data_IF_363590197988
#
_entry.id   IF_363590197988
#
_cell.length_a   1.000
_cell.length_b   1.000
_cell.length_c   1.000
_cell.angle_alpha   90.00
_cell.angle_beta   90.00
_cell.angle_gamma   90.00
#
_symmetry.space_group_name_H-M   'P 1'
#
loop_
_entity.id
_entity.type
_entity.pdbx_description
1 polymer ?
#
# COMPACT_ATOMS: atom_id res chain seq x y z
N UNK A 1 15.46 23.92 14.24
CA UNK A 1 14.28 23.99 13.24
C UNK A 1 12.83 23.58 12.91
N UNK A 2 13.34 22.15 13.26
CA UNK A 2 12.38 20.84 12.79
C UNK A 2 11.35 21.43 13.87
N UNK A 3 11.29 21.03 15.40
CA UNK A 3 10.71 21.30 16.46
C UNK A 3 9.56 22.69 16.09
N UNK A 4 9.97 24.09 15.41
CA UNK A 4 9.29 24.94 15.91
C UNK A 4 8.76 25.39 14.42
N UNK A 5 8.58 24.08 13.71
CA UNK A 5 8.27 23.93 12.10
C UNK A 5 6.97 22.81 12.58
N UNK A 6 7.17 22.32 13.93
CA UNK A 6 5.84 21.61 14.21
C UNK A 6 5.00 22.18 15.04
N UNK A 7 5.65 22.79 16.02
CA UNK A 7 4.78 23.74 16.62
C UNK A 7 3.75 24.73 16.20
N UNK A 8 3.83 25.25 14.79
CA UNK A 8 3.22 25.75 14.25
C UNK A 8 2.31 25.31 13.18
N UNK A 9 2.19 23.96 13.16
CA UNK A 9 1.61 23.39 12.48
C UNK A 9 0.07 22.51 12.59
N UNK A 10 -0.70 23.55 12.88
CA UNK A 10 -2.08 22.98 13.04
C UNK A 10 -2.73 21.30 13.08
N UNK A 11 -2.02 21.27 12.02
CA UNK A 11 -2.69 19.48 11.17
C UNK A 11 -1.39 18.45 12.55
N UNK A 12 -0.32 19.06 12.93
CA UNK A 12 0.56 18.36 13.67
C UNK A 12 -0.37 17.92 15.19
N UNK A 13 -0.82 19.20 15.36
CA UNK A 13 -1.16 19.01 16.89
C UNK A 13 -2.54 18.56 17.19
N UNK A 14 -3.63 18.49 15.82
CA UNK A 14 -3.91 17.64 15.90
C UNK A 14 -4.19 16.21 15.66
N UNK A 15 -3.11 15.56 14.83
CA UNK A 15 -2.99 14.48 14.90
C UNK A 15 -1.72 13.97 15.75
N UNK A 16 -1.31 14.34 16.52
CA UNK A 16 -0.59 14.09 18.15
C UNK A 16 -2.14 13.56 19.33
N UNK A 17 -2.97 13.66 18.98
CA UNK A 17 -4.28 13.75 19.90
C UNK A 17 -4.93 12.07 19.36
N UNK A 18 -4.13 11.43 18.34
CA UNK A 18 -4.63 10.08 18.18
C UNK A 18 -4.39 9.38 19.01
N UNK A 19 -5.62 8.60 19.42
CA UNK A 19 -6.43 8.12 20.63
C UNK A 19 -5.43 6.65 21.15
N UNK A 20 -4.84 5.98 20.02
CA UNK A 20 -3.97 4.85 20.69
C UNK A 20 -2.51 5.53 20.72
N UNK A 21 -2.29 7.00 20.41
CA UNK A 21 -1.15 7.70 20.64
C UNK A 21 0.01 7.38 19.84
N UNK A 22 -0.12 6.29 19.04
CA UNK A 22 0.60 5.88 17.88
C UNK A 22 1.36 6.91 17.28
N UNK A 23 1.17 7.73 16.29
CA UNK A 23 1.30 9.08 15.61
C UNK A 23 2.28 9.80 16.15
N UNK A 24 2.50 10.20 17.58
CA UNK A 24 3.29 10.63 18.29
C UNK A 24 4.60 10.09 18.55
N UNK A 25 4.38 8.81 18.67
CA UNK A 25 5.55 7.95 18.46
C UNK A 25 6.37 7.37 17.25
N UNK A 26 5.99 7.72 16.02
CA UNK A 26 6.25 7.43 14.78
C UNK A 26 7.74 8.41 14.63
N UNK A 27 8.40 8.28 13.72
CA UNK A 27 9.54 8.52 13.15
C UNK A 27 9.28 9.87 12.48
N UNK A 28 10.09 10.84 12.06
CA UNK A 28 10.11 12.47 11.91
C UNK A 28 9.76 11.62 9.86
N UNK A 29 9.65 10.67 9.44
CA UNK A 29 9.48 10.86 7.67
C UNK A 29 8.46 10.41 7.84
N UNK A 30 8.00 9.46 8.76
CA UNK A 30 6.59 9.04 9.10
C UNK A 30 5.63 9.72 8.94
N UNK A 31 5.98 10.70 10.20
CA UNK A 31 4.48 12.21 10.28
C UNK A 31 4.73 12.57 9.06
N UNK A 32 5.78 13.51 8.13
CA UNK A 32 6.07 13.90 6.80
C UNK A 32 5.08 13.15 5.97
N UNK A 33 5.32 12.14 5.58
CA UNK A 33 4.53 10.66 5.03
C UNK A 33 3.06 11.33 5.22
N UNK A 34 2.37 11.10 5.93
CA UNK A 34 0.99 11.45 7.00
C UNK A 34 0.72 12.94 6.14
N UNK A 35 1.48 14.26 6.62
CA UNK A 35 0.94 15.15 6.57
C UNK A 35 1.04 15.43 4.62
N UNK A 36 1.75 14.80 4.04
CA UNK A 36 1.60 14.88 2.69
C UNK A 36 0.36 14.25 2.28
N UNK A 37 -0.01 12.95 2.62
CA UNK A 37 -1.24 12.62 2.18
C UNK A 37 -2.34 13.24 2.64
N UNK A 38 -2.00 13.69 3.66
CA UNK A 38 -3.23 14.96 3.81
C UNK A 38 -3.12 16.09 2.84
N UNK A 39 -2.41 16.67 2.62
CA UNK A 39 -2.26 18.10 1.21
C UNK A 39 -2.95 17.04 0.28
N UNK A 40 -2.35 15.59 -0.20
CA UNK A 40 -2.87 15.17 -1.03
C UNK A 40 -4.60 14.81 -1.49
N UNK A 41 -5.57 14.43 -0.19
CA UNK A 41 -6.40 14.89 0.16
C UNK A 41 -6.94 16.10 -0.37
N UNK A 42 -6.86 16.69 0.48
CA UNK A 42 -7.65 17.90 0.26
C UNK A 42 -7.36 18.53 -0.82
N UNK A 43 -6.16 18.45 -1.42
CA UNK A 43 -6.27 18.90 -3.02
C UNK A 43 -7.44 18.42 -3.92
N UNK A 44 -7.33 16.90 -3.93
CA UNK A 44 -8.39 15.89 -4.58
C UNK A 44 -10.01 16.38 -4.30
N UNK A 45 -10.46 16.93 -2.37
CA UNK A 45 -11.75 17.05 -2.20
C UNK A 45 -11.55 18.17 -2.71
N UNK A 46 -10.88 19.40 -2.28
CA UNK A 46 -10.67 20.71 -2.02
C UNK A 46 -11.21 21.46 -0.44
N UNK A 47 -11.03 20.63 0.28
CA UNK A 47 -11.19 20.80 1.95
C UNK A 47 -9.91 20.91 2.33
N UNK A 48 -9.79 21.34 3.38
CA UNK A 48 -8.50 22.24 4.23
C UNK A 48 -8.26 20.74 4.99
N UNK A 49 -6.98 21.02 5.04
CA UNK A 49 -5.85 20.07 5.84
C UNK A 49 -6.52 19.77 7.28
N UNK A 50 -6.82 20.74 7.83
CA UNK A 50 -7.32 21.04 9.41
C UNK A 50 -8.39 20.23 9.14
N UNK A 51 -9.49 20.51 8.55
CA UNK A 51 -11.04 19.74 8.42
C UNK A 51 -10.77 18.66 8.17
N UNK A 52 -9.91 18.10 7.46
CA UNK A 52 -9.43 16.45 7.30
C UNK A 52 -8.89 15.73 8.32
N UNK A 53 -7.91 16.10 9.06
CA UNK A 53 -7.56 16.06 10.23
C UNK A 53 -8.50 15.69 11.30
N UNK A 54 -9.29 16.90 11.53
CA UNK A 54 -9.74 16.47 12.51
C UNK A 54 -11.21 15.24 11.95
N UNK A 55 -11.12 15.17 10.86
CA UNK A 55 -12.35 14.04 10.57
C UNK A 55 -11.70 12.75 10.55
N UNK A 56 -10.21 12.47 10.63
CA UNK A 56 -9.84 11.36 10.90
C UNK A 56 -9.64 11.26 12.37
N UNK A 57 -9.06 12.20 13.10
CA UNK A 57 -9.39 11.99 14.65
C UNK A 57 -10.72 11.25 15.16
N UNK A 58 -11.79 12.34 14.78
CA UNK A 58 -13.26 12.25 15.27
C UNK A 58 -13.79 10.23 14.90
N UNK A 59 -13.43 10.02 13.55
CA UNK A 59 -13.30 8.79 13.07
C UNK A 59 -12.72 7.63 14.43
N UNK A 60 -11.33 7.88 14.60
CA UNK A 60 -10.59 6.97 15.17
C UNK A 60 -10.84 7.10 16.69
N UNK A 61 -11.50 8.08 17.07
CA UNK A 61 -12.06 8.29 18.08
C UNK A 61 -13.21 7.32 19.00
N UNK A 62 -14.05 7.59 17.48
CA UNK A 62 -15.74 6.89 17.79
C UNK A 62 -14.96 5.63 17.68
N UNK A 63 -14.27 4.61 16.81
CA UNK A 63 -13.74 2.92 16.78
C UNK A 63 -12.86 2.87 18.31
N UNK A 64 -12.19 3.65 18.75
CA UNK A 64 -11.23 3.47 19.78
C UNK A 64 -12.45 3.58 20.96
N UNK A 65 -13.55 4.24 21.23
CA UNK A 65 -14.74 4.09 22.21
C UNK A 65 -15.57 2.54 21.78
N UNK A 66 -15.67 2.27 20.79
CA UNK A 66 -16.92 0.76 20.24
C UNK A 66 -15.69 -0.25 20.46
N UNK A 67 -14.68 -0.32 20.49
CA UNK A 67 -13.57 -1.27 20.67
C UNK A 67 -13.45 -1.75 22.17
N UNK A 68 -13.80 -1.00 23.20
CA UNK A 68 -13.76 -0.76 24.38
C UNK A 68 -12.03 0.00 25.05
N UNK A 69 -12.02 0.46 24.39
CA UNK A 69 -10.77 1.16 24.19
C UNK A 69 -9.55 0.64 23.95
N UNK A 70 -9.52 -0.25 23.47
CA UNK A 70 -8.45 -1.43 23.03
C UNK A 70 -7.09 -0.65 21.69
N UNK A 71 -6.11 -0.77 22.58
CA UNK A 71 -5.16 0.20 21.71
C UNK A 71 -4.56 -0.74 20.54
N UNK A 72 -5.19 -2.34 20.42
CA UNK A 72 -4.63 -2.88 19.64
C UNK A 72 -5.76 -2.54 18.43
N UNK A 73 -6.60 -2.43 18.38
CA UNK A 73 -7.43 -2.08 16.73
C UNK A 73 -7.09 -0.90 15.72
N UNK A 74 -6.23 -1.69 14.76
CA UNK A 74 -6.26 -1.05 14.02
C UNK A 74 -7.12 0.43 13.62
N UNK A 75 -8.50 0.42 13.38
CA UNK A 75 -9.29 1.33 12.84
C UNK A 75 -9.06 2.53 14.30
N UNK A 76 -8.69 1.94 15.37
CA UNK A 76 -8.78 3.47 16.67
C UNK A 76 -7.24 4.30 16.33
N UNK A 77 -6.31 3.88 15.33
CA UNK A 77 -5.55 4.64 14.71
C UNK A 77 -6.09 5.70 13.61
N UNK A 78 -5.67 7.06 13.47
CA UNK A 78 -5.99 8.08 12.64
C UNK A 78 -5.36 7.69 10.88
N UNK A 79 -4.00 6.99 10.95
CA UNK A 79 -3.03 6.05 9.97
C UNK A 79 -4.12 5.67 8.99
N UNK A 80 -5.13 4.58 9.73
CA UNK A 80 -6.15 3.77 9.12
C UNK A 80 -6.85 4.42 8.19
N UNK A 81 -7.23 6.00 8.45
CA UNK A 81 -8.28 6.78 7.19
C UNK A 81 -7.37 7.16 6.65
N UNK A 82 -6.01 7.52 6.48
CA UNK A 82 -5.12 8.52 5.74
C UNK A 82 -4.52 7.65 4.87
N UNK A 83 -4.01 6.56 4.81
CA UNK A 83 -2.95 5.21 4.49
C UNK A 83 -3.52 4.00 4.20
N UNK A 84 -4.24 3.55 5.03
CA UNK A 84 -4.92 2.29 4.90
C UNK A 84 -6.21 1.78 4.13
N UNK A 85 -7.16 1.48 4.77
CA UNK A 85 -8.27 0.19 4.36
C UNK A 85 -9.23 1.55 4.68
N UNK A 86 -9.27 2.75 5.88
CA UNK A 86 -9.76 3.51 6.28
C UNK A 86 -10.22 5.20 5.48
N UNK A 87 -9.20 4.94 4.30
CA UNK A 87 -8.89 5.91 3.21
C UNK A 87 -10.49 6.62 2.43
N UNK A 88 -11.41 5.37 1.84
CA UNK A 88 -12.12 5.07 1.24
C UNK A 88 -13.67 5.74 1.89
N UNK A 89 -13.83 5.21 3.66
CA UNK A 89 -14.48 5.36 4.27
C UNK A 89 -14.57 7.19 4.55
N UNK A 90 -13.21 7.96 4.85
CA UNK A 90 -12.85 9.26 4.98
C UNK A 90 -13.34 10.25 3.87
N UNK A 91 -12.91 9.25 2.72
CA UNK A 91 -13.46 10.45 1.32
C UNK A 91 -15.12 10.30 0.73
N UNK A 92 -15.75 9.09 1.39
CA UNK A 92 -17.03 8.98 1.57
C UNK A 92 -17.81 10.10 2.20
N UNK A 93 -17.56 10.12 3.26
CA UNK A 93 -18.08 11.27 4.35
C UNK A 93 -17.55 13.00 4.15
N UNK A 94 -16.11 12.90 3.23
CA UNK A 94 -15.75 14.21 3.18
C UNK A 94 -16.19 14.95 1.53
N UNK A 95 -16.64 13.90 1.01
CA UNK A 95 -17.55 14.31 -0.38
C UNK A 95 -18.77 14.47 -0.57
N UNK A 96 -19.59 13.88 0.73
CA UNK A 96 -20.65 13.26 0.47
C UNK A 96 -20.95 11.97 -0.71
N UNK A 97 -20.41 11.17 -1.33
CA UNK A 97 -20.42 10.92 -2.18
C UNK A 97 -19.88 9.58 -2.50
N UNK A 98 -20.48 7.92 -1.84
CA UNK A 98 -20.13 6.72 -2.18
C UNK A 98 -18.84 6.70 -3.23
N UNK A 99 -17.52 6.60 -2.57
CA UNK A 99 -16.47 6.08 -3.08
C UNK A 99 -16.24 4.70 -3.20
N UNK A 100 -15.98 3.99 -4.66
CA UNK A 100 -15.84 2.66 -4.93
C UNK A 100 -14.39 2.00 -4.24
N UNK A 101 -14.38 1.40 -3.19
CA UNK A 101 -13.88 0.81 -2.88
C UNK A 101 -13.09 0.60 -4.12
N UNK A 102 -11.45 0.55 -3.97
CA UNK A 102 -10.84 0.28 -5.01
C UNK A 102 -9.98 -0.99 -4.41
N UNK A 103 -10.47 -2.03 -5.40
CA UNK A 103 -10.57 -3.75 -4.72
C UNK A 103 -9.10 -3.43 -6.02
N UNK A 104 -7.95 -4.00 -4.65
CA UNK A 104 -6.22 -3.82 -5.22
C UNK A 104 -6.26 -5.35 -5.72
N UNK A 105 -7.05 -6.49 -4.95
CA UNK A 105 -7.28 -7.75 -5.89
C UNK A 105 -7.66 -7.40 -7.30
N UNK A 106 -8.33 -6.74 -7.70
CA UNK A 106 -8.75 -7.02 -9.62
C UNK A 106 -7.58 -6.63 -10.17
N UNK A 107 -6.39 -5.77 -9.24
CA UNK A 107 -5.54 -5.03 -10.60
C UNK A 107 -4.45 -6.30 -10.51
N UNK A 108 -3.83 -6.83 -9.51
CA UNK A 108 -3.23 -8.06 -9.08
C UNK A 108 -3.44 -9.19 -10.29
N UNK A 109 -4.73 -9.52 -10.06
CA UNK A 109 -5.56 -10.85 -10.42
C UNK A 109 -5.62 -10.52 -12.40
N UNK A 110 -5.82 -9.42 -12.91
CA UNK A 110 -5.80 -8.49 -14.57
C UNK A 110 -4.01 -9.14 -14.60
N UNK A 111 -2.85 -8.59 -13.66
CA UNK A 111 -1.58 -8.70 -14.41
C UNK A 111 -1.13 -9.81 -14.22
N UNK A 112 -1.59 -10.71 -13.42
CA UNK A 112 -1.65 -12.51 -13.24
C UNK A 112 -2.27 -13.37 -14.82
N UNK A 113 -3.40 -12.80 -14.74
CA UNK A 113 -3.83 -13.27 -15.81
C UNK A 113 -3.30 -12.92 -17.08
N UNK A 114 -3.09 -11.53 -17.11
CA UNK A 114 -2.14 -10.68 -18.42
C UNK A 114 -0.63 -11.34 -19.06
N UNK A 115 -0.06 -11.60 -17.71
CA UNK A 115 1.04 -12.18 -17.93
C UNK A 115 0.89 -13.96 -18.26
N UNK A 116 0.15 -14.15 -17.98
CA UNK A 116 0.22 -16.14 -18.62
C UNK A 116 -0.97 -16.21 -19.98
N UNK A 117 -1.72 -15.21 -20.10
CA UNK A 117 -1.88 -15.28 -21.82
C UNK A 117 -0.82 -14.90 -22.53
N UNK A 118 0.15 -14.13 -22.36
CA UNK A 118 1.24 -13.90 -23.14
C UNK A 118 2.03 -15.19 -23.09
N UNK A 119 2.62 -15.48 -22.04
CA UNK A 119 3.42 -16.72 -22.43
C UNK A 119 2.65 -18.16 -22.59
N UNK A 120 1.11 -18.41 -22.39
CA UNK A 120 0.95 -19.28 -23.15
C UNK A 120 0.88 -18.93 -25.13
N UNK A 121 0.69 -17.58 -25.39
CA UNK A 121 0.92 -17.62 -26.98
C UNK A 121 2.03 -16.63 -27.19
N UNK A 122 2.83 -17.27 -26.70
CA UNK A 122 4.35 -17.34 -26.79
C UNK A 122 5.25 -19.29 -27.02
N UNK A 123 4.29 -19.39 -25.87
CA UNK A 123 4.75 -20.96 -26.22
C UNK A 123 4.07 -21.32 -26.92
N UNK A 124 2.59 -21.26 -27.70
CA UNK A 124 1.93 -21.92 -28.84
C UNK A 124 2.99 -21.55 -30.42
N UNK A 125 3.26 -19.89 -30.16
CA UNK A 125 3.94 -19.65 -31.55
C UNK A 125 5.38 -20.56 -31.56
N UNK A 126 6.04 -20.51 -30.59
CA UNK A 126 7.32 -21.51 -30.54
C UNK A 126 6.76 -22.85 -30.88
N UNK A 127 5.78 -23.24 -30.32
CA UNK A 127 5.60 -24.64 -30.64
C UNK A 127 5.33 -25.22 -32.24
N UNK A 128 5.18 -24.34 -32.58
CA UNK A 128 4.14 -24.63 -34.57
C UNK A 128 5.62 -24.26 -34.67
N UNK A 129 6.60 -23.14 -34.77
CA UNK A 129 7.78 -23.12 -35.29
C UNK A 129 8.54 -24.25 -35.29
N UNK A 130 8.77 -24.88 -34.11
CA UNK A 130 9.22 -26.01 -34.04
C UNK A 130 9.09 -27.35 -34.59
N UNK A 131 7.37 -27.48 -34.76
CA UNK A 131 6.71 -28.52 -35.36
C UNK A 131 7.40 -28.08 -36.89
N UNK A 132 7.36 -26.90 -37.93
CA UNK A 132 7.50 -26.82 -38.91
C UNK A 132 9.25 -27.45 -39.10
N UNK A 133 9.80 -27.75 -38.15
CA UNK A 133 11.48 -27.88 -38.72
C UNK A 133 11.42 -29.14 -38.08
N UNK A 134 10.93 -30.12 -37.30
CA UNK A 134 10.95 -31.11 -36.80
C UNK A 134 10.42 -32.60 -37.51
N UNK A 135 9.10 -31.58 -37.65
CA UNK A 135 7.76 -32.56 -38.08
C UNK A 135 7.15 -33.58 -37.41
N UNK A 136 7.58 -33.54 -36.23
CA UNK A 136 6.70 -34.01 -35.14
C UNK A 136 5.84 -33.53 -34.03
N UNK A 137 4.79 -33.72 -34.00
CA UNK A 137 3.82 -33.44 -32.59
C UNK A 137 4.20 -33.29 -31.60
N UNK A 138 4.58 -34.27 -30.75
CA UNK A 138 4.95 -34.78 -29.87
C UNK A 138 5.83 -34.29 -29.12
N UNK A 139 7.06 -34.11 -29.90
CA UNK A 139 8.37 -33.75 -29.54
C UNK A 139 8.03 -32.48 -29.47
N UNK A 140 7.38 -31.58 -30.55
CA UNK A 140 7.41 -29.90 -30.33
C UNK A 140 6.21 -29.62 -29.02
N UNK A 141 5.33 -30.57 -29.29
CA UNK A 141 4.61 -29.93 -27.81
C UNK A 141 5.89 -30.47 -26.52
N UNK A 142 6.52 -31.50 -25.89
CA UNK A 142 6.81 -31.40 -24.95
C UNK A 142 7.75 -30.34 -24.67
N UNK A 143 8.63 -29.90 -26.28
CA UNK A 143 9.90 -28.43 -26.11
C UNK A 143 9.06 -27.04 -25.88
N UNK A 144 7.73 -27.22 -26.41
CA UNK A 144 7.23 -25.93 -25.91
C UNK A 144 6.55 -25.79 -24.35
N UNK A 145 6.06 -26.87 -24.25
CA UNK A 145 6.07 -26.87 -22.53
C UNK A 145 6.78 -26.83 -21.71
N UNK A 146 8.44 -27.49 -22.11
CA UNK A 146 9.45 -27.24 -21.32
C UNK A 146 10.43 -25.46 -21.45
N UNK A 147 9.60 -25.13 -22.35
CA UNK A 147 10.59 -23.53 -22.70
C UNK A 147 9.28 -22.61 -21.90
N UNK A 148 8.05 -23.12 -21.47
CA UNK A 148 7.06 -21.95 -20.29
C UNK A 148 7.93 -21.05 -19.23
N UNK A 149 8.49 -22.07 -18.52
CA UNK A 149 9.41 -21.92 -17.65
C UNK A 149 10.52 -20.77 -17.68
N UNK A 150 10.98 -20.85 -18.79
CA UNK A 150 12.27 -20.04 -18.96
C UNK A 150 11.48 -18.39 -19.11
N UNK A 151 10.56 -18.68 -20.54
CA UNK A 151 9.76 -17.56 -20.71
C UNK A 151 9.11 -16.84 -19.55
N UNK A 152 8.87 -17.62 -18.52
CA UNK A 152 7.53 -17.27 -17.23
C UNK A 152 8.78 -16.17 -16.56
N UNK A 153 9.93 -16.69 -16.37
CA UNK A 153 10.51 -16.37 -15.52
C UNK A 153 11.26 -14.91 -15.93
N UNK A 154 11.88 -14.98 -17.27
CA UNK A 154 12.29 -13.26 -18.07
C UNK A 154 11.19 -12.61 -17.73
N UNK A 155 9.59 -12.81 -18.17
CA UNK A 155 8.96 -12.05 -18.24
C UNK A 155 8.38 -11.30 -16.67
N UNK A 156 8.28 -12.07 -16.04
CA UNK A 156 8.26 -11.97 -14.37
C UNK A 156 9.45 -11.06 -13.93
N UNK A 157 10.70 -11.01 -14.47
CA UNK A 157 12.20 -10.04 -14.25
C UNK A 157 11.56 -8.53 -14.60
N UNK A 158 11.30 -8.71 -16.25
CA UNK A 158 10.79 -7.31 -16.94
C UNK A 158 9.69 -6.87 -16.48
N UNK A 159 8.59 -7.41 -15.85
CA UNK A 159 7.78 -6.83 -15.37
C UNK A 159 8.06 -6.28 -13.82
N UNK A 160 8.69 -7.00 -13.09
CA UNK A 160 9.18 -6.55 -11.81
C UNK A 160 9.94 -4.94 -12.21
N UNK A 161 10.79 -5.43 -13.03
CA UNK A 161 11.95 -4.57 -13.48
C UNK A 161 11.20 -3.44 -13.88
N UNK A 162 9.96 -2.82 -14.76
CA UNK A 162 8.89 -1.67 -15.11
C UNK A 162 8.11 -1.13 -13.96
N UNK A 163 7.60 -2.41 -13.11
CA UNK A 163 6.89 -1.85 -11.86
C UNK A 163 7.56 -1.87 -10.92
N UNK A 164 8.44 -1.62 -10.83
CA UNK A 164 9.54 -1.23 -9.63
C UNK A 164 9.93 0.24 -10.22
N UNK A 165 10.20 0.59 -11.27
CA UNK A 165 10.79 1.93 -11.70
C UNK A 165 9.50 2.84 -11.86
N UNK A 166 8.50 2.48 -12.04
CA UNK A 166 7.20 3.30 -12.50
C UNK A 166 6.33 3.31 -10.84
N UNK A 167 6.92 2.55 -10.01
CA UNK A 167 5.47 3.09 -8.87
C UNK A 167 6.66 3.20 -7.77
N UNK A 168 6.12 4.42 -7.51
CA UNK A 168 6.37 4.98 -5.65
C UNK A 168 6.31 3.85 -4.87
N UNK A 169 7.54 3.46 -4.11
CA UNK A 169 7.48 2.63 -2.86
C UNK A 169 6.79 3.46 -1.89
N UNK A 170 5.53 2.80 -1.60
CA UNK A 170 4.88 3.07 -0.28
C UNK A 170 5.78 2.76 0.82
N UNK A 171 6.28 4.49 1.52
CA UNK A 171 7.13 4.41 2.99
C UNK A 171 6.12 3.59 3.89
N UNK A 172 6.68 2.42 4.76
CA UNK A 172 6.12 1.65 5.95
C UNK A 172 6.16 2.65 6.77
N UNK A 173 5.39 2.96 7.59
CA UNK A 173 5.18 3.59 8.63
C UNK A 173 6.51 2.84 9.71
N UNK A 174 6.57 3.89 10.31
CA UNK A 174 7.82 3.66 11.60
C UNK A 174 7.91 3.90 13.13
N UNK A 175 8.03 3.22 13.90
CA UNK A 175 8.49 4.16 15.11
C UNK A 175 9.27 4.70 15.68
N UNK A 176 9.53 5.63 16.75
CA UNK A 176 10.79 6.22 16.48
C UNK A 176 11.41 5.67 17.73
N UNK A 177 12.85 4.86 17.47
CA UNK A 177 13.55 3.98 18.63
C UNK A 177 14.71 4.38 18.96
N UNK A 178 14.76 5.96 18.75
CA UNK A 178 16.45 6.27 19.14
C UNK A 178 16.81 6.48 20.40
N UNK A 179 15.87 6.18 21.47
CA UNK A 179 15.56 6.13 22.35
C UNK A 179 15.98 5.01 23.14
N UNK A 180 15.88 3.83 22.77
CA UNK A 180 15.73 2.54 23.05
C UNK A 180 14.39 2.22 22.26
N UNK A 181 13.99 0.69 22.74
CA UNK A 181 13.11 -0.14 22.45
C UNK A 181 12.35 -0.49 23.84
N UNK A 182 11.19 0.47 23.44
CA UNK A 182 10.60 0.03 24.85
C UNK A 182 9.74 -1.53 25.20
N UNK A 183 9.68 -2.25 26.55
CA UNK A 183 9.35 -3.41 26.70
C UNK A 183 7.95 -3.82 25.84
N UNK A 184 7.16 -3.20 25.71
CA UNK A 184 6.19 -3.57 25.08
C UNK A 184 6.18 -3.82 24.07
N UNK A 185 7.41 -3.42 22.93
CA UNK A 185 7.59 -3.77 21.83
C UNK A 185 9.78 -4.67 21.75
N UNK A 186 9.69 -5.24 22.71
CA UNK A 186 10.53 -5.69 22.27
C UNK A 186 10.05 -7.34 21.60
N UNK A 187 11.80 -7.45 20.19
CA UNK A 187 11.71 -8.64 19.40
C UNK A 187 13.00 -9.16 19.70
N UNK A 188 12.39 -10.87 19.58
CA UNK A 188 13.92 -11.38 18.98
C UNK A 188 14.41 -11.15 17.52
N UNK A 189 15.24 -10.78 17.27
CA UNK A 189 16.15 -11.00 16.06
C UNK A 189 16.79 -12.35 15.81
N UNK A 190 16.77 -13.22 15.29
CA UNK A 190 16.96 -14.55 14.78
C UNK A 190 17.70 -14.36 13.46
N UNK A 191 19.07 -14.30 13.74
CA UNK A 191 20.10 -14.25 12.76
C UNK A 191 21.14 -15.36 12.19
#
# INVERSE_FOLDING_TARGET
>A
MIEIFEKINGVEEILKKDPVNVYSKMDYKTRIYYRNKLKEISKKTKISEIYIARKCLELSSIEYEKSNMDSNDKKAHVGYYLIADGEPKLLEILQNKKVPKQNNMHKAQKYITALAVVTIVLAGVYGLYINTQINNIVLSLILSILLLIPIETIFTQIAQYILGKTKNTKIIPKLDFRNGIPEQNATFVVI
#
